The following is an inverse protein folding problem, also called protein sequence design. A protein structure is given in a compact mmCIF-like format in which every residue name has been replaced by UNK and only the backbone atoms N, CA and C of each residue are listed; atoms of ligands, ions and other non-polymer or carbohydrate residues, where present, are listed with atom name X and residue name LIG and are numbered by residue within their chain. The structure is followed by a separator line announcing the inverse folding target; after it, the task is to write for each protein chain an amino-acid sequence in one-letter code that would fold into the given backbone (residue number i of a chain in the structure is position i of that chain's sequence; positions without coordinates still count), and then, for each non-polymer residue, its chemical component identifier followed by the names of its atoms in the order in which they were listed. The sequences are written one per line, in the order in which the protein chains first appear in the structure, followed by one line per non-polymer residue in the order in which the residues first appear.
data_IF_765993135244
#
_entry.id   IF_765993135244
#
_cell.length_a   1.000
_cell.length_b   1.000
_cell.length_c   1.000
_cell.angle_alpha   90.00
_cell.angle_beta   90.00
_cell.angle_gamma   90.00
#
_symmetry.space_group_name_H-M   'P 1'
#
loop_
_entity.id
_entity.type
_entity.pdbx_description
1 polymer ?
#
# COMPACT_ATOMS: atom_id res chain seq x y z
N UNK A 1 1.98 -17.13 16.96
CA UNK A 1 0.75 -17.66 15.73
C UNK A 1 1.88 -16.87 14.72
N UNK A 2 1.57 -17.60 13.25
CA UNK A 2 1.76 -16.61 12.05
C UNK A 2 1.41 -15.58 11.74
N UNK A 3 2.07 -14.57 11.18
CA UNK A 3 1.56 -13.23 10.40
C UNK A 3 1.54 -13.26 9.23
N UNK A 4 0.27 -12.51 8.61
CA UNK A 4 0.64 -12.29 7.31
C UNK A 4 0.15 -10.58 6.58
N UNK A 5 1.48 -10.55 6.01
CA UNK A 5 1.38 -9.24 5.40
C UNK A 5 1.00 -9.25 4.13
N UNK A 6 -0.01 -8.16 3.77
CA UNK A 6 -0.01 -8.29 2.64
C UNK A 6 0.51 -6.75 1.52
N UNK A 7 1.27 -7.29 0.49
CA UNK A 7 1.91 -6.33 -0.32
C UNK A 7 0.59 -5.81 -1.22
N UNK A 8 0.25 -3.99 -1.27
CA UNK A 8 -0.95 -3.87 -2.18
C UNK A 8 0.24 -3.41 -3.16
N UNK A 9 1.29 -3.01 -3.71
CA UNK A 9 1.75 -1.90 -4.62
C UNK A 9 1.10 -2.92 -6.37
N UNK A 10 1.29 -3.75 -6.20
CA UNK A 10 1.05 -4.30 -7.88
C UNK A 10 -0.41 -3.65 -8.32
N UNK A 11 -1.30 -3.41 -7.29
CA UNK A 11 -2.82 -2.31 -7.01
C UNK A 11 -2.46 -0.94 -7.79
N UNK A 12 -1.23 -0.54 -7.29
CA UNK A 12 -0.74 0.71 -7.73
C UNK A 12 -0.06 0.52 -8.87
N UNK A 13 0.60 -0.66 -9.28
CA UNK A 13 1.34 -0.88 -10.52
C UNK A 13 -0.45 -0.50 -11.88
N UNK A 14 -0.86 -1.84 -11.77
CA UNK A 14 -2.36 -1.25 -12.52
C UNK A 14 -2.94 -0.43 -12.66
N UNK A 15 -2.88 0.70 -11.62
CA UNK A 15 -3.32 2.13 -11.82
C UNK A 15 -2.62 2.81 -12.55
N UNK A 16 -1.52 3.05 -12.12
CA UNK A 16 -0.59 3.82 -12.84
C UNK A 16 -0.41 3.29 -14.38
N UNK A 17 -0.31 1.96 -15.01
CA UNK A 17 -0.49 1.95 -16.13
C UNK A 17 -1.36 2.34 -16.98
N UNK A 18 -2.72 3.13 -16.73
CA UNK A 18 -3.85 3.77 -17.10
C UNK A 18 -3.51 5.44 -16.99
N UNK A 19 -2.71 5.62 -15.37
CA UNK A 19 -3.15 6.72 -14.84
C UNK A 19 -4.06 7.50 -14.30
N UNK A 20 -5.30 6.55 -14.07
CA UNK A 20 -6.47 6.25 -13.63
C UNK A 20 -6.82 6.70 -11.78
N UNK A 21 -7.64 6.84 -11.91
CA UNK A 21 -7.75 6.80 -9.88
C UNK A 21 -8.04 5.45 -9.15
N UNK A 22 -8.32 4.17 -10.36
CA UNK A 22 -8.79 3.21 -10.16
C UNK A 22 -7.46 2.01 -10.96
N UNK A 23 -7.50 0.65 -10.39
CA UNK A 23 -7.78 0.42 -8.88
C UNK A 23 -7.24 0.89 -7.89
N UNK A 24 -7.51 1.01 -6.87
CA UNK A 24 -7.11 2.41 -5.47
C UNK A 24 -6.76 1.05 -4.20
N UNK A 25 -5.35 1.64 -4.02
CA UNK A 25 -4.31 0.53 -3.32
C UNK A 25 -5.27 0.98 -1.79
N UNK A 26 -5.87 2.01 -1.47
CA UNK A 26 -6.34 2.31 -0.27
C UNK A 26 -7.49 1.63 -0.16
N UNK A 27 -8.25 1.10 -1.18
CA UNK A 27 -9.70 0.49 -0.89
C UNK A 27 -9.08 -1.03 -0.87
N UNK A 28 -7.82 -1.53 -1.42
CA UNK A 28 -7.47 -3.04 -1.13
C UNK A 28 -6.70 -3.31 -0.30
N UNK A 29 -6.19 -2.29 0.54
CA UNK A 29 -5.27 -2.60 1.95
C UNK A 29 -6.50 -2.63 2.63
N UNK A 30 -7.60 -1.82 2.72
CA UNK A 30 -8.92 -2.02 3.68
C UNK A 30 -9.75 -3.39 3.49
N UNK A 31 -9.58 -3.38 2.81
CA UNK A 31 -10.68 -5.21 2.83
C UNK A 31 -9.74 -5.85 2.51
N UNK A 32 -8.03 -5.64 2.61
CA UNK A 32 -6.81 -7.27 3.00
C UNK A 32 -7.15 -7.20 4.80
N UNK A 33 -7.47 -6.06 5.48
CA UNK A 33 -7.42 -5.70 6.31
C UNK A 33 -8.66 -6.46 6.97
N UNK A 34 -9.54 -6.14 6.44
CA UNK A 34 -11.38 -6.82 6.57
C UNK A 34 -10.82 -8.44 6.52
N UNK A 35 -10.15 -8.86 5.55
CA UNK A 35 -9.80 -10.21 5.09
C UNK A 35 -8.81 -10.87 6.34
N UNK A 36 -8.19 -10.38 6.89
CA UNK A 36 -7.67 -10.73 7.95
C UNK A 36 -6.45 -10.63 8.07
N UNK A 37 -5.80 -9.43 7.48
CA UNK A 37 -4.61 -9.02 7.04
C UNK A 37 -3.85 -9.04 8.66
N UNK A 38 -2.71 -8.78 8.91
CA UNK A 38 -2.01 -8.88 10.22
C UNK A 38 -1.20 -7.54 9.86
N UNK A 39 -0.76 -7.35 8.63
CA UNK A 39 -0.27 -5.95 8.38
C UNK A 39 -0.35 -5.77 6.88
N UNK A 40 -0.10 -4.46 6.51
CA UNK A 40 -0.71 -4.10 4.95
C UNK A 40 1.21 -3.65 4.56
N UNK A 41 1.74 -4.22 3.47
CA UNK A 41 3.09 -3.62 3.26
C UNK A 41 2.96 -2.66 1.98
N UNK A 42 3.75 -1.47 1.85
CA UNK A 42 4.03 -1.29 0.80
C UNK A 42 5.26 -0.18 0.32
N UNK A 43 5.61 -0.12 -0.87
CA UNK A 43 6.84 0.21 -1.45
C UNK A 43 7.11 1.44 -2.04
N UNK A 44 6.97 2.47 -0.76
CA UNK A 44 7.53 3.73 -1.29
C UNK A 44 8.68 3.87 -2.12
N UNK A 45 8.65 3.48 -3.05
CA UNK A 45 9.70 3.77 -4.20
C UNK A 45 10.18 5.45 -4.64
N UNK A 46 11.42 5.80 -4.42
CA UNK A 46 12.47 7.35 -4.95
C UNK A 46 11.63 7.83 -6.37
N UNK A 47 11.44 6.72 -7.29
CA UNK A 47 11.08 7.06 -8.70
C UNK A 47 9.40 6.96 -8.79
N UNK A 48 8.84 6.82 -7.38
CA UNK A 48 7.48 6.90 -7.32
C UNK A 48 6.76 5.73 -8.32
N UNK A 49 7.19 4.57 -8.74
CA UNK A 49 6.46 4.02 -9.87
C UNK A 49 5.40 3.08 -9.95
N UNK A 50 5.11 3.20 -8.59
CA UNK A 50 3.67 2.69 -8.32
C UNK A 50 2.88 3.24 -7.29
N UNK A 51 3.27 3.19 -5.89
CA UNK A 51 2.57 3.86 -4.80
C UNK A 51 3.58 5.25 -4.69
N UNK A 52 2.18 5.91 -4.22
CA UNK A 52 2.38 7.29 -4.46
C UNK A 52 2.63 7.86 -2.90
N UNK A 53 2.79 9.14 -2.91
CA UNK A 53 2.89 9.63 -1.29
C UNK A 53 1.73 9.97 -1.20
N UNK A 54 0.70 10.37 -1.75
CA UNK A 54 -0.84 10.45 -1.13
C UNK A 54 -1.45 8.78 -0.86
N UNK A 55 -1.00 8.19 -1.31
CA UNK A 55 -1.48 6.50 -0.73
C UNK A 55 -0.99 6.06 0.43
N UNK A 56 0.22 6.65 0.60
CA UNK A 56 0.86 6.31 2.03
C UNK A 56 0.23 7.33 3.23
N UNK A 57 0.15 8.97 2.75
CA UNK A 57 -0.63 9.65 3.66
C UNK A 57 -2.01 9.05 3.88
N UNK A 58 -3.06 8.82 2.98
CA UNK A 58 -4.15 7.90 3.64
C UNK A 58 -4.23 6.72 4.66
N UNK A 59 -3.06 6.20 3.94
CA UNK A 59 -3.27 4.49 4.68
C UNK A 59 -3.04 4.67 6.01
N UNK A 60 -1.77 5.97 6.55
CA UNK A 60 -1.80 5.92 7.51
C UNK A 60 -2.71 6.82 8.76
N UNK A 61 -3.63 6.60 7.99
CA UNK A 61 -5.23 7.49 8.39
C UNK A 61 -5.96 6.71 8.39
N UNK A 62 -6.01 5.84 7.75
CA UNK A 62 -7.59 4.78 7.81
C UNK A 62 -6.80 3.33 7.78
N UNK A 63 -5.70 3.04 7.97
CA UNK A 63 -4.97 1.63 8.53
C UNK A 63 -5.51 1.09 10.26
N UNK A 64 -5.70 0.22 10.74
CA UNK A 64 -6.08 0.12 12.11
C UNK A 64 -5.16 -1.29 12.41
N UNK A 65 -4.71 -1.61 11.53
CA UNK A 65 -3.16 -2.69 11.43
C UNK A 65 -2.14 -2.09 11.17
N UNK A 66 -1.18 -2.92 11.62
CA UNK A 66 0.45 -2.01 11.37
C UNK A 66 0.18 -2.19 9.83
N UNK A 67 0.77 -0.75 9.39
CA UNK A 67 1.61 -1.08 8.60
C UNK A 67 3.15 -1.30 8.16
N UNK A 68 3.86 -1.87 7.51
CA UNK A 68 5.17 -2.40 6.73
C UNK A 68 5.34 -1.35 5.47
N UNK A 69 5.91 -0.11 6.01
CA UNK A 69 6.85 0.51 4.67
C UNK A 69 8.21 0.13 4.29
N UNK A 70 8.33 -0.12 3.42
CA UNK A 70 9.45 -0.58 2.29
C UNK A 70 9.94 0.58 1.92
N UNK A 71 11.10 1.10 2.15
CA UNK A 71 12.12 1.98 1.32
C UNK A 71 13.36 1.99 1.23
N UNK A 72 14.08 2.81 0.68
CA UNK A 72 15.76 2.87 0.38
C UNK A 72 16.03 3.49 1.45
N UNK A 73 17.36 3.12 2.03
CA UNK A 73 17.76 4.53 2.61
C UNK A 73 18.40 5.50 2.44
N UNK A 74 17.67 6.57 1.74
CA UNK A 74 18.30 7.66 1.46
C UNK A 74 18.05 8.94 2.10
N UNK A 75 18.89 10.10 2.08
CA UNK A 75 18.47 11.15 3.15
C UNK A 75 17.29 12.41 3.62
#
# INVERSE_FOLDING_TARGET
MIQLGVNIDHIATLRQARGTRYPSPVRAALLAEYAGADAITLHLREDRRHIQDRDLEILREVLTIRMNLEMAVTD
#
